data_IF_406525244263
#
_entry.id   IF_406525244263
#
_cell.length_a   1.000
_cell.length_b   1.000
_cell.length_c   1.000
_cell.angle_alpha   90.00
_cell.angle_beta   90.00
_cell.angle_gamma   90.00
#
_symmetry.space_group_name_H-M   'P 1'
#
loop_
_entity.id
_entity.type
_entity.pdbx_description
1 polymer ?
#
# COMPACT_ATOMS: atom_id res chain seq x y z
N UNK A 1 -0.01 16.04 -16.23
CA UNK A 1 0.63 14.91 -17.26
C UNK A 1 1.84 14.18 -16.69
N UNK A 2 2.51 13.85 -15.13
CA UNK A 2 3.48 12.72 -14.90
C UNK A 2 2.43 12.28 -13.76
N UNK A 3 1.96 13.07 -12.99
CA UNK A 3 0.81 12.53 -11.92
C UNK A 3 -0.49 11.32 -12.48
N UNK A 4 -0.64 12.12 -13.39
CA UNK A 4 -1.84 11.66 -14.13
C UNK A 4 -1.33 9.78 -14.80
N UNK A 5 -0.35 9.81 -15.12
CA UNK A 5 0.25 8.68 -15.36
C UNK A 5 0.82 7.64 -14.65
N UNK A 6 1.39 7.84 -13.60
CA UNK A 6 1.19 7.38 -11.82
C UNK A 6 -0.34 7.04 -11.38
N UNK A 7 -1.34 8.39 -11.70
CA UNK A 7 -2.34 7.90 -11.31
C UNK A 7 -3.15 6.66 -12.01
N UNK A 8 -3.05 6.56 -13.56
CA UNK A 8 -3.44 5.47 -14.37
C UNK A 8 -2.67 4.61 -13.68
N UNK A 9 -1.41 4.36 -13.78
CA UNK A 9 -1.01 2.92 -13.59
C UNK A 9 -1.11 2.09 -12.06
N UNK A 10 -1.53 3.04 -11.04
CA UNK A 10 -1.69 2.66 -10.05
C UNK A 10 -3.14 2.08 -9.81
N UNK A 11 -4.47 2.61 -10.75
CA UNK A 11 -5.52 2.25 -11.04
C UNK A 11 -6.01 0.66 -11.66
N UNK A 12 -4.59 0.47 -12.59
CA UNK A 12 -4.46 -0.13 -13.24
C UNK A 12 -3.75 -1.55 -12.05
N UNK A 13 -2.98 -1.39 -11.64
CA UNK A 13 -2.23 -2.71 -10.67
C UNK A 13 -2.96 -2.85 -9.94
N UNK A 14 -3.99 -1.69 -9.05
CA UNK A 14 -5.04 -2.07 -8.04
C UNK A 14 -6.37 -2.99 -8.67
N UNK A 15 -6.74 -3.24 -9.90
CA UNK A 15 -7.36 -3.61 -10.53
C UNK A 15 -6.78 -5.32 -11.01
N UNK A 16 -5.83 -5.28 -10.92
CA UNK A 16 -4.85 -6.88 -10.93
C UNK A 16 -5.45 -7.48 -9.82
N UNK A 17 -5.92 -8.96 -9.73
CA UNK A 17 -6.69 -9.76 -8.90
C UNK A 17 -5.27 -10.44 -8.35
N UNK A 18 -4.00 -10.59 -8.98
CA UNK A 18 -2.95 -11.12 -8.85
C UNK A 18 -1.64 -10.24 -8.02
N UNK A 19 -2.08 -8.78 -7.59
CA UNK A 19 -1.03 -7.39 -7.75
C UNK A 19 0.04 -8.18 -6.35
N UNK A 20 0.88 -7.47 -7.05
CA UNK A 20 2.16 -7.48 -5.95
C UNK A 20 2.00 -6.40 -4.28
N UNK A 21 1.74 -6.75 -4.11
CA UNK A 21 2.06 -5.70 -2.63
C UNK A 21 2.43 -5.18 -2.25
N UNK A 22 4.17 -5.51 -1.98
CA UNK A 22 5.16 -5.12 -2.19
C UNK A 22 5.43 -3.56 -3.18
N UNK A 23 4.65 -3.97 -4.80
CA UNK A 23 4.78 -3.23 -5.80
C UNK A 23 3.63 -2.47 -5.32
N UNK A 24 2.52 -2.16 -5.16
CA UNK A 24 1.57 -1.63 -4.87
C UNK A 24 1.84 -0.65 -3.93
N UNK A 25 2.62 -0.88 -2.89
CA UNK A 25 2.92 0.27 -1.66
C UNK A 25 4.36 1.18 -2.25
N UNK A 26 5.08 1.17 -3.26
CA UNK A 26 6.10 1.99 -3.93
C UNK A 26 5.30 2.57 -4.84
N UNK A 27 4.08 2.40 -5.70
CA UNK A 27 3.54 2.76 -6.33
C UNK A 27 2.50 4.10 -5.67
N UNK A 28 1.99 3.56 -4.67
CA UNK A 28 1.21 4.22 -3.39
C UNK A 28 2.10 5.18 -3.12
N UNK A 29 3.22 5.24 -2.23
CA UNK A 29 4.33 6.27 -1.83
C UNK A 29 4.34 6.86 -2.95
N UNK A 30 4.80 6.60 -4.26
CA UNK A 30 5.21 7.67 -5.68
C UNK A 30 4.00 8.31 -5.67
N UNK A 31 2.54 8.14 -5.52
CA UNK A 31 1.58 9.03 -6.21
C UNK A 31 1.61 9.59 -5.15
N UNK A 32 1.25 9.58 -3.36
CA UNK A 32 1.54 10.19 -2.04
C UNK A 32 1.86 11.57 -2.27
N UNK A 33 3.53 11.13 -2.14
CA UNK A 33 4.88 12.06 -2.53
C UNK A 33 4.68 13.48 -4.12
N UNK A 34 3.98 12.67 -4.91
CA UNK A 34 3.96 13.48 -5.97
C UNK A 34 2.44 14.52 -6.03
N UNK A 35 1.73 14.02 -5.23
CA UNK A 35 0.49 15.05 -4.71
C UNK A 35 0.94 16.00 -3.55
N UNK A 36 1.74 15.57 -2.62
CA UNK A 36 2.55 16.28 -1.33
C UNK A 36 3.67 17.41 -1.84
N UNK A 37 4.27 17.12 -3.18
CA UNK A 37 4.69 17.91 -3.42
C UNK A 37 4.21 19.46 -4.66
N UNK A 38 2.96 18.26 -5.38
CA UNK A 38 2.53 19.51 -6.13
C UNK A 38 0.64 19.59 -6.15
N UNK A 39 0.71 20.32 -5.01
CA UNK A 39 -1.15 20.11 -4.78
C UNK A 39 -2.23 20.97 -5.67
N UNK A 40 -1.01 21.88 -6.26
CA UNK A 40 -1.81 22.76 -7.49
C UNK A 40 -1.76 22.18 -8.72
N UNK A 41 -1.08 21.30 -9.08
CA UNK A 41 -1.32 20.87 -10.48
C UNK A 41 -1.75 19.60 -11.05
N UNK A 42 -3.00 18.58 -10.48
CA UNK A 42 -3.65 17.67 -10.34
C UNK A 42 -4.56 17.38 -9.68
N UNK A 43 -6.25 18.24 -9.79
CA UNK A 43 -6.97 17.82 -8.56
C UNK A 43 -7.47 16.44 -8.89
N UNK A 44 -6.72 15.16 -8.10
CA UNK A 44 -7.23 14.19 -7.87
C UNK A 44 -8.28 14.27 -6.70
N UNK A 45 -9.46 13.31 -6.29
CA UNK A 45 -10.47 13.41 -5.61
C UNK A 45 -10.21 13.40 -4.92
N UNK A 46 -10.97 14.32 -3.33
CA UNK A 46 -10.57 15.02 -2.35
C UNK A 46 -10.03 13.28 -1.17
N UNK A 47 -10.82 12.47 -1.95
CA UNK A 47 -10.54 11.34 -0.86
C UNK A 47 -9.44 10.49 -1.21
N UNK A 48 -8.69 10.64 -1.95
CA UNK A 48 -7.13 10.22 -2.51
C UNK A 48 -6.27 10.56 -1.53
N UNK A 49 -5.99 11.44 -1.12
CA UNK A 49 -4.97 11.39 0.20
C UNK A 49 -5.08 10.85 1.42
N UNK A 50 -6.12 10.71 2.24
CA UNK A 50 -6.52 10.06 3.07
C UNK A 50 -6.43 8.39 2.68
N UNK A 51 -6.93 8.11 1.58
CA UNK A 51 -6.97 6.80 1.16
C UNK A 51 -5.73 6.16 0.51
N UNK A 52 -4.89 7.30 0.08
CA UNK A 52 -3.51 6.77 0.18
C UNK A 52 -2.44 6.43 1.35
N UNK A 53 -2.82 7.32 2.37
CA UNK A 53 -2.23 7.50 3.40
C UNK A 53 -2.53 5.98 4.38
N UNK A 54 -4.10 5.60 4.34
CA UNK A 54 -3.86 4.43 4.98
C UNK A 54 -3.93 3.28 4.33
N UNK A 55 -4.10 3.43 2.95
CA UNK A 55 -3.40 2.07 2.16
C UNK A 55 -1.83 1.99 1.81
N UNK A 56 -1.30 3.31 2.35
CA UNK A 56 0.36 2.93 2.55
C UNK A 56 0.72 2.77 3.77
N UNK A 57 -0.38 2.85 5.24
CA UNK A 57 0.09 2.37 6.45
C UNK A 57 -0.46 0.75 6.61
N UNK A 58 -0.97 0.87 5.82
CA UNK A 58 -1.75 -1.38 6.02
C UNK A 58 -0.71 -1.94 5.69
N UNK A 59 -0.33 -1.29 4.15
CA UNK A 59 1.27 -1.98 3.08
C UNK A 59 2.25 -2.01 3.91
N UNK A 60 2.51 -0.89 4.48
CA UNK A 60 3.73 -0.85 5.34
C UNK A 60 4.07 -1.64 6.95
N UNK A 61 2.61 -1.99 7.45
CA UNK A 61 2.38 -3.11 8.59
C UNK A 61 2.76 -4.31 7.96
N UNK A 62 2.10 -4.70 7.00
CA UNK A 62 2.33 -6.06 6.32
C UNK A 62 4.26 -6.66 5.69
N UNK A 63 4.73 -5.09 4.92
CA UNK A 63 6.01 -5.02 4.54
C UNK A 63 6.78 -5.24 6.36
N UNK A 64 6.52 -4.85 7.08
CA UNK A 64 7.84 -4.61 7.91
C UNK A 64 7.20 -6.00 8.36
N UNK A 65 6.52 -6.73 8.74
CA UNK A 65 6.16 -8.31 9.25
C UNK A 65 6.95 -9.11 8.46
N UNK A 66 7.00 -9.05 7.04
CA UNK A 66 7.63 -9.79 6.43
C UNK A 66 9.33 -9.58 6.52
N UNK A 67 9.94 -8.30 5.91
CA UNK A 67 11.01 -7.98 6.33
C UNK A 67 11.62 -8.69 8.23
N UNK A 68 11.07 -8.65 8.87
CA UNK A 68 11.45 -9.41 10.14
C UNK A 68 11.28 -10.61 10.33
N UNK A 69 10.47 -11.64 9.56
CA UNK A 69 10.50 -12.84 8.70
C UNK A 69 11.39 -13.31 8.43
N UNK A 70 11.82 -12.35 7.87
CA UNK A 70 13.11 -12.58 6.40
C UNK A 70 14.49 -12.40 7.77
N UNK A 71 14.08 -12.00 8.16
CA UNK A 71 15.34 -11.42 8.92
C UNK A 71 15.48 -12.65 9.81
N UNK A 72 14.63 -13.06 10.23
CA UNK A 72 14.78 -14.37 11.63
C UNK A 72 15.19 -15.46 11.36
N UNK A 73 15.42 -15.68 9.34
CA UNK A 73 15.57 -16.81 9.11
C UNK A 73 17.30 -16.55 9.39
N UNK A 74 18.25 -15.64 9.78
CA UNK A 74 19.31 -15.50 9.73
C UNK A 74 19.78 -15.48 11.43
N UNK A 75 18.36 -14.87 12.35
CA UNK A 75 19.18 -14.18 13.68
C UNK A 75 18.58 -15.28 14.60
N UNK A 76 19.07 -16.22 15.00
CA UNK A 76 17.92 -16.99 15.99
C UNK A 76 17.25 -16.77 17.48
N UNK A 77 18.23 -15.28 17.31
CA UNK A 77 17.33 -14.72 18.80
C UNK A 77 16.21 -14.14 18.72
N UNK A 78 15.52 -13.80 17.02
CA UNK A 78 14.41 -13.71 16.88
C UNK A 78 13.21 -14.87 16.69
N UNK A 79 14.04 -16.19 16.48
CA UNK A 79 12.54 -17.21 16.66
C UNK A 79 11.56 -16.96 17.25
N UNK A 80 12.09 -16.52 18.08
CA UNK A 80 10.85 -16.55 19.33
C UNK A 80 9.71 -15.65 19.20
N UNK A 81 9.88 -14.39 17.74
CA UNK A 81 8.97 -13.55 17.87
C UNK A 81 8.48 -13.79 16.57
N UNK A 82 8.82 -14.69 15.63
CA UNK A 82 8.35 -15.48 14.67
C UNK A 82 6.92 -15.26 14.62
N UNK A 83 6.15 -16.58 15.47
CA UNK A 83 4.62 -16.02 15.69
C UNK A 83 3.68 -15.40 15.88
N UNK A 84 4.59 -14.37 16.43
CA UNK A 84 3.99 -13.01 16.81
C UNK A 84 4.01 -12.57 15.28
N UNK A 85 4.27 -12.38 14.49
CA UNK A 85 4.77 -11.27 13.19
C UNK A 85 4.28 -12.28 11.99
N UNK A 86 4.20 -13.82 12.06
CA UNK A 86 2.97 -14.16 11.29
C UNK A 86 1.66 -13.79 11.61
N UNK A 87 1.15 -14.28 12.58
CA UNK A 87 -0.23 -13.12 13.00
C UNK A 87 -0.54 -12.20 12.50
N UNK A 88 0.49 -10.90 13.13
CA UNK A 88 0.67 -9.63 12.51
C UNK A 88 0.47 -10.09 11.13
N UNK A 89 1.11 -10.26 10.16
CA UNK A 89 1.10 -10.48 9.09
C UNK A 89 -0.43 -10.31 8.24
N UNK A 90 -0.52 -11.56 8.46
CA UNK A 90 -1.99 -12.01 8.46
C UNK A 90 -3.14 -10.78 8.39
N UNK A 91 -2.71 -10.37 9.65
CA UNK A 91 -3.95 -9.14 10.11
C UNK A 91 -3.45 -8.00 9.24
N UNK A 92 -1.96 -7.77 9.01
CA UNK A 92 -1.69 -6.40 8.40
C UNK A 92 -2.70 -6.69 6.67
N UNK A 93 -2.59 -7.96 6.30
CA UNK A 93 -2.45 -8.36 4.62
C UNK A 93 -4.39 -8.41 4.94
N UNK A 94 -4.94 -8.56 5.29
CA UNK A 94 -6.44 -8.57 5.51
C UNK A 94 -6.92 -6.81 5.59
N UNK A 95 -6.17 -6.44 6.34
CA UNK A 95 -6.74 -4.87 6.49
C UNK A 95 -6.24 -4.51 5.24
N UNK A 96 -5.20 -4.76 4.28
CA UNK A 96 -4.44 -3.98 3.31
C UNK A 96 -5.14 -4.19 2.06
N UNK A 97 -6.33 -5.44 1.87
CA UNK A 97 -7.13 -5.64 1.13
C UNK A 97 -8.28 -4.80 1.12
N UNK A 98 -8.91 -4.63 2.36
CA UNK A 98 -9.61 -3.98 2.70
C UNK A 98 -9.68 -2.10 2.79
N UNK A 99 -8.65 -1.49 3.00
CA UNK A 99 -8.15 -0.18 2.39
C UNK A 99 -7.95 -0.28 0.89
N UNK A 100 -7.16 -1.28 0.42
CA UNK A 100 -6.81 -1.07 -1.20
C UNK A 100 -8.71 -0.95 -2.19
N UNK A 101 -9.80 -1.78 -1.49
CA UNK A 101 -10.66 -1.85 -2.06
C UNK A 101 -11.74 -0.73 -2.06
N UNK A 102 -11.38 0.21 -0.74
CA UNK A 102 -11.58 1.24 -0.28
C UNK A 102 -11.29 2.46 -1.03
N UNK A 103 -9.82 2.52 -1.72
CA UNK A 103 -9.12 3.41 -2.39
C UNK A 103 -9.79 2.77 -3.95
N UNK A 104 -9.89 2.15 -4.53
CA UNK A 104 -10.53 2.03 -5.72
C UNK A 104 -11.88 1.82 -5.30
N UNK A 105 -12.59 2.07 -4.60
CA UNK A 105 -13.87 2.37 -4.67
C UNK A 105 -14.28 4.40 -4.80
N UNK A 106 -13.17 4.70 -3.86
CA UNK A 106 -13.74 6.19 -3.42
C UNK A 106 -12.95 6.73 -4.81
N UNK A 107 -12.23 6.48 -5.37
CA UNK A 107 -10.80 7.38 -6.40
C UNK A 107 -11.02 7.09 -7.77
N UNK A 108 -11.44 5.35 -8.34
CA UNK A 108 -11.48 4.71 -9.10
C UNK A 108 -12.43 4.31 -9.65
N UNK A 109 -13.60 3.93 -9.35
CA UNK A 109 -14.44 3.27 -9.42
C UNK A 109 -16.13 4.69 -9.73
N UNK A 110 -15.48 5.91 -9.37
CA UNK A 110 -16.65 6.97 -9.91
C UNK A 110 -15.88 8.13 -11.31
N UNK A 111 -15.05 7.58 -12.10
CA UNK A 111 -14.55 7.85 -13.34
C UNK A 111 -15.06 7.16 -14.80
#
# INVERSE_FOLDING_TARGET
KRLDKQWKTLGEALRDPAHDRHRLRLLIKRVRYAIEAYPELDRLPEAAMPRLKSAQAALGDWHDCWQWLARAKEETDLHACVPTWHAAMEKAEAKSDKVLDKLIASCFEKS
#
